data_IF_517886055824
#
_entry.id   IF_517886055824
#
_cell.length_a   1.000
_cell.length_b   1.000
_cell.length_c   1.000
_cell.angle_alpha   90.00
_cell.angle_beta   90.00
_cell.angle_gamma   90.00
#
_symmetry.space_group_name_H-M   'P 1'
#
loop_
_entity.id
_entity.type
_entity.pdbx_description
1 polymer ?
#
# COMPACT_ATOMS: atom_id res chain seq x y z
N UNK A 1 -29.01 3.21 -30.30
CA UNK A 1 -28.92 2.74 -29.21
C UNK A 1 -29.34 4.03 -28.37
N UNK A 2 -30.17 3.96 -27.71
CA UNK A 2 -30.38 5.18 -26.68
C UNK A 2 -29.80 4.95 -24.69
N UNK A 3 -28.48 5.75 -24.29
CA UNK A 3 -27.80 5.48 -23.72
C UNK A 3 -28.75 6.18 -22.21
N UNK A 4 -29.48 4.75 -21.69
CA UNK A 4 -29.82 5.55 -20.57
C UNK A 4 -29.52 5.79 -19.21
N UNK A 5 -28.86 7.29 -18.11
CA UNK A 5 -28.17 7.01 -17.34
C UNK A 5 -28.57 6.46 -16.09
N UNK A 6 -29.67 6.13 -15.83
CA UNK A 6 -30.29 4.97 -14.95
C UNK A 6 -29.40 3.39 -15.37
N UNK A 7 -29.72 2.98 -16.11
CA UNK A 7 -29.04 1.82 -16.40
C UNK A 7 -27.51 2.31 -16.31
N UNK A 8 -26.88 2.78 -16.68
CA UNK A 8 -25.47 3.21 -16.03
C UNK A 8 -25.02 3.08 -14.85
N UNK A 9 -25.72 3.85 -13.95
CA UNK A 9 -25.60 3.75 -12.28
C UNK A 9 -26.14 2.65 -12.12
N UNK A 10 -27.42 1.78 -12.54
CA UNK A 10 -27.39 0.84 -11.65
C UNK A 10 -26.74 -0.24 -11.85
N UNK A 11 -25.96 -0.47 -13.10
CA UNK A 11 -24.50 -1.03 -13.25
C UNK A 11 -23.25 -0.39 -12.34
N UNK A 12 -23.37 0.23 -12.11
CA UNK A 12 -22.02 1.01 -11.13
C UNK A 12 -22.41 0.32 -9.79
N UNK A 13 -23.44 0.29 -9.54
CA UNK A 13 -23.87 -0.19 -7.92
C UNK A 13 -23.92 -1.57 -7.98
N UNK A 14 -24.09 -2.18 -8.67
CA UNK A 14 -23.44 -3.32 -9.09
C UNK A 14 -22.11 -3.96 -8.99
N UNK A 15 -21.48 -2.94 -9.10
CA UNK A 15 -20.14 -3.15 -8.96
C UNK A 15 -18.91 -2.87 -8.01
N UNK A 16 -19.76 -2.16 -6.86
CA UNK A 16 -19.51 -1.15 -5.75
C UNK A 16 -18.63 -2.41 -5.09
N UNK A 17 -17.94 -2.91 -5.29
CA UNK A 17 -17.19 -3.85 -4.14
C UNK A 17 -15.94 -3.51 -4.86
N UNK A 18 -14.80 -4.48 -3.79
CA UNK A 18 -13.25 -4.66 -3.99
C UNK A 18 -13.13 -5.51 -5.39
N UNK A 19 -12.67 -5.45 -6.20
CA UNK A 19 -12.42 -6.17 -7.43
C UNK A 19 -10.81 -6.37 -7.59
N UNK A 20 -9.86 -6.96 -7.01
CA UNK A 20 -8.89 -6.77 -7.09
C UNK A 20 -8.57 -7.83 -8.11
N UNK A 21 -7.48 -8.15 -8.99
CA UNK A 21 -7.11 -8.76 -9.90
C UNK A 21 -6.43 -9.82 -8.97
N UNK A 22 -6.86 -11.37 -9.85
CA UNK A 22 -6.61 -12.83 -9.37
C UNK A 22 -8.09 -12.87 -7.89
N UNK A 23 -9.04 -12.10 -7.31
CA UNK A 23 -9.96 -12.38 -6.67
C UNK A 23 -11.31 -12.69 -7.20
N UNK A 24 -11.78 -13.71 -6.19
CA UNK A 24 -13.23 -13.69 -6.30
C UNK A 24 -13.82 -12.21 -6.79
N UNK A 25 -13.70 -11.27 -6.23
CA UNK A 25 -14.20 -9.93 -6.71
C UNK A 25 -13.87 -9.71 -8.00
N UNK A 26 -12.81 -10.31 -8.43
CA UNK A 26 -12.83 -10.01 -10.52
C UNK A 26 -13.48 -10.61 -11.18
N UNK A 27 -13.74 -11.81 -10.49
CA UNK A 27 -14.90 -12.74 -11.15
C UNK A 27 -16.32 -12.56 -11.16
N UNK A 28 -16.91 -12.16 -9.85
CA UNK A 28 -17.80 -11.14 -9.74
C UNK A 28 -18.10 -10.07 -10.40
N UNK A 29 -17.09 -8.97 -10.72
CA UNK A 29 -16.99 -8.22 -11.32
C UNK A 29 -17.48 -8.39 -13.42
N UNK A 30 -16.48 -9.63 -13.21
CA UNK A 30 -16.62 -9.99 -14.72
C UNK A 30 -18.29 -10.71 -15.20
N UNK A 31 -18.58 -11.17 -14.31
CA UNK A 31 -19.78 -12.01 -13.81
C UNK A 31 -21.07 -10.76 -14.40
N UNK A 32 -20.53 -9.63 -13.60
CA UNK A 32 -21.94 -8.20 -14.04
C UNK A 32 -21.86 -8.21 -15.15
N UNK A 33 -20.37 -7.78 -15.67
CA UNK A 33 -20.04 -7.21 -17.26
C UNK A 33 -20.85 -8.21 -17.73
N UNK A 34 -20.63 -9.85 -18.16
CA UNK A 34 -20.83 -10.86 -18.68
C UNK A 34 -22.69 -10.75 -18.77
N UNK A 35 -23.52 -10.67 -17.43
CA UNK A 35 -24.20 -10.43 -17.14
C UNK A 35 -25.07 -9.30 -18.36
N UNK A 36 -24.43 -8.37 -18.33
CA UNK A 36 -25.18 -7.17 -19.07
C UNK A 36 -24.78 -6.86 -20.31
N UNK A 37 -23.94 -8.07 -20.82
CA UNK A 37 -23.48 -7.97 -22.57
C UNK A 37 -24.13 -8.78 -22.73
N UNK A 38 -25.01 -10.05 -22.32
CA UNK A 38 -26.29 -10.71 -22.92
C UNK A 38 -27.23 -10.06 -23.00
N UNK A 39 -27.70 -9.39 -21.80
CA UNK A 39 -28.94 -8.18 -21.72
C UNK A 39 -29.05 -7.54 -22.93
N UNK A 40 -27.93 -7.56 -23.57
CA UNK A 40 -27.60 -6.51 -24.87
C UNK A 40 -27.90 -7.73 -26.07
N UNK A 41 -28.04 -8.53 -26.61
CA UNK A 41 -28.28 -10.15 -27.30
C UNK A 41 -27.00 -10.16 -27.79
N UNK A 42 -25.89 -10.33 -26.98
CA UNK A 42 -24.37 -10.17 -27.70
C UNK A 42 -23.58 -11.63 -26.68
N UNK A 43 -22.98 -12.13 -27.16
CA UNK A 43 -22.22 -13.39 -26.71
C UNK A 43 -20.87 -12.97 -26.30
N UNK A 44 -20.86 -12.55 -24.40
CA UNK A 44 -18.66 -12.43 -24.39
C UNK A 44 -18.09 -13.63 -24.81
N UNK A 45 -16.93 -13.02 -24.97
CA UNK A 45 -15.63 -14.43 -25.07
C UNK A 45 -14.86 -13.72 -23.59
N UNK A 46 -14.08 -14.50 -23.31
CA UNK A 46 -12.98 -14.08 -22.35
C UNK A 46 -11.69 -14.42 -22.51
N UNK A 47 -11.04 -13.53 -22.34
CA UNK A 47 -9.66 -13.71 -22.58
C UNK A 47 -9.11 -13.52 -21.54
N UNK A 48 -8.16 -15.10 -21.05
CA UNK A 48 -7.51 -15.20 -19.87
C UNK A 48 -5.63 -14.86 -20.01
N UNK A 49 -4.97 -14.20 -19.45
CA UNK A 49 -3.97 -13.81 -19.17
C UNK A 49 -3.11 -13.75 -17.89
N UNK A 50 -2.22 -14.32 -17.62
CA UNK A 50 -1.25 -14.20 -16.68
C UNK A 50 -0.71 -12.99 -16.12
N UNK A 51 -1.18 -12.56 -14.49
CA UNK A 51 -0.46 -11.02 -14.33
C UNK A 51 0.35 -11.84 -13.08
N UNK A 52 1.06 -11.44 -12.35
CA UNK A 52 2.08 -11.36 -11.25
C UNK A 52 0.88 -10.48 -9.67
N UNK A 53 1.09 -11.41 -9.26
CA UNK A 53 -0.13 -10.89 -7.97
C UNK A 53 0.84 -11.21 -6.71
N UNK A 54 0.12 -10.26 -5.24
CA UNK A 54 0.56 -10.70 -4.85
C UNK A 54 -0.77 -10.90 -3.14
N UNK A 55 -0.25 -11.02 -2.09
CA UNK A 55 -1.06 -11.49 -0.89
C UNK A 55 -0.28 -10.97 0.21
N UNK A 56 -0.95 -9.88 1.27
CA UNK A 56 -0.76 -9.68 2.32
C UNK A 56 -1.45 -10.44 3.10
N UNK A 57 -0.77 -11.15 3.73
CA UNK A 57 -1.08 -12.37 4.81
C UNK A 57 -1.44 -11.78 6.24
N UNK A 58 -0.25 -10.90 6.62
CA UNK A 58 -0.12 -9.97 7.71
C UNK A 58 0.66 -8.94 7.93
N UNK A 59 0.66 -7.79 8.57
CA UNK A 59 1.14 -6.74 8.91
C UNK A 59 0.82 -5.88 10.25
N UNK A 60 2.28 -5.49 10.96
CA UNK A 60 1.91 -4.77 11.98
C UNK A 60 3.25 -3.75 11.73
N UNK A 61 3.01 -2.35 12.20
CA UNK A 61 3.79 -1.36 12.65
C UNK A 61 3.89 -1.13 14.12
N UNK A 62 4.90 -1.24 14.51
CA UNK A 62 5.09 -0.50 16.27
C UNK A 62 6.17 0.20 16.39
N UNK A 63 5.79 1.86 16.85
CA UNK A 63 7.07 2.02 17.57
C UNK A 63 7.08 1.55 19.20
N UNK A 64 8.52 1.24 19.38
CA UNK A 64 8.76 0.04 20.40
C UNK A 64 9.26 1.43 21.72
N UNK A 65 10.28 2.50 21.16
CA UNK A 65 10.49 3.68 22.02
C UNK A 65 10.35 4.67 21.40
N UNK A 66 10.96 5.70 22.19
CA UNK A 66 10.40 5.73 23.86
C UNK A 66 9.16 5.67 24.45
N UNK A 67 8.04 5.64 23.36
CA UNK A 67 7.02 5.06 23.90
C UNK A 67 6.12 4.13 23.29
N UNK A 68 5.83 3.01 23.99
CA UNK A 68 4.81 2.22 22.64
C UNK A 68 3.56 2.68 21.78
N UNK A 69 3.92 2.12 20.72
CA UNK A 69 2.40 2.47 20.02
C UNK A 69 2.40 1.51 18.81
N UNK A 70 1.23 0.51 18.88
CA UNK A 70 0.86 0.54 17.50
C UNK A 70 0.16 1.11 16.61
N UNK A 71 0.70 1.30 15.35
CA UNK A 71 -0.12 1.78 13.99
C UNK A 71 -1.15 1.08 13.01
N UNK A 72 -1.98 1.84 12.83
CA UNK A 72 -2.95 0.73 11.71
C UNK A 72 -2.21 1.00 10.52
N UNK A 73 -1.79 0.00 10.07
CA UNK A 73 -1.17 -0.18 8.85
C UNK A 73 -1.72 -1.01 7.76
N UNK A 74 -1.27 -0.89 6.50
CA UNK A 74 -1.06 -1.60 5.42
C UNK A 74 0.18 -1.58 4.71
N UNK A 75 0.59 -3.16 4.51
CA UNK A 75 1.25 -3.75 3.22
C UNK A 75 1.46 -2.84 2.33
N UNK A 76 2.56 -2.81 1.84
CA UNK A 76 3.08 -2.20 0.17
C UNK A 76 2.82 -3.76 -0.46
N UNK A 77 2.25 -3.90 -1.85
CA UNK A 77 2.20 -4.93 -2.43
C UNK A 77 3.47 -5.03 -2.71
N UNK A 78 4.13 -5.84 -3.43
CA UNK A 78 5.40 -6.13 -4.17
C UNK A 78 6.34 -5.80 -3.12
N UNK A 79 6.49 -5.04 -2.16
CA UNK A 79 7.31 -5.02 -1.02
C UNK A 79 8.37 -6.32 -0.72
N UNK A 80 9.40 -6.29 -0.14
CA UNK A 80 10.15 -7.50 0.72
C UNK A 80 9.08 -8.01 1.97
N UNK A 81 9.79 -8.93 1.91
CA UNK A 81 9.29 -9.36 3.42
C UNK A 81 9.64 -9.36 4.57
N UNK A 82 9.07 -8.62 5.57
CA UNK A 82 10.04 -8.41 7.07
C UNK A 82 9.87 -9.87 7.85
N UNK A 83 11.07 -10.80 8.09
CA UNK A 83 10.67 -11.52 9.02
C UNK A 83 9.63 -12.59 9.45
N UNK A 84 8.92 -13.54 9.77
CA UNK A 84 7.65 -13.96 10.82
C UNK A 84 7.61 -13.25 11.95
N UNK A 85 8.78 -12.98 12.69
CA UNK A 85 8.82 -12.29 14.07
C UNK A 85 8.88 -10.57 13.86
N UNK A 86 8.71 -10.17 12.87
CA UNK A 86 9.10 -8.72 12.14
C UNK A 86 10.68 -8.05 12.84
N UNK A 87 11.08 -7.10 11.75
CA UNK A 87 11.79 -6.49 12.06
C UNK A 87 11.97 -5.30 12.73
N UNK A 88 13.19 -5.64 13.75
CA UNK A 88 13.33 -4.40 14.96
C UNK A 88 14.44 -3.72 14.76
N UNK A 89 14.21 -2.13 14.08
CA UNK A 89 15.44 -1.26 14.04
C UNK A 89 15.27 -0.26 14.66
N UNK A 90 16.58 0.82 14.58
CA UNK A 90 16.25 2.53 14.68
C UNK A 90 15.02 2.70 13.92
N UNK A 91 14.68 3.74 14.11
CA UNK A 91 13.54 4.34 13.24
C UNK A 91 14.31 5.92 12.96
N UNK A 92 14.43 6.26 12.01
CA UNK A 92 14.62 7.83 11.08
C UNK A 92 13.25 8.48 10.41
N UNK A 93 13.42 9.75 10.36
CA UNK A 93 12.32 10.29 9.40
C UNK A 93 13.70 10.92 8.81
N UNK A 94 13.58 10.40 6.86
CA UNK A 94 13.96 11.05 6.48
C UNK A 94 13.40 11.68 5.20
N UNK A 95 12.47 12.17 5.52
CA UNK A 95 11.86 13.32 4.95
C UNK A 95 11.52 13.17 3.45
N UNK A 96 12.09 13.37 1.76
CA UNK A 96 12.46 13.43 0.89
C UNK A 96 13.49 12.17 0.15
N UNK A 97 13.94 11.56 1.18
CA UNK A 97 15.14 10.91 1.34
C UNK A 97 16.17 11.34 0.19
N UNK A 98 16.56 12.58 0.77
CA UNK A 98 17.95 13.69 0.09
C UNK A 98 18.64 12.76 0.25
N UNK A 99 19.95 12.96 -0.10
CA UNK A 99 21.22 11.77 0.32
C UNK A 99 21.95 12.50 1.36
N UNK A 100 21.37 14.09 2.34
CA UNK A 100 22.06 14.14 3.56
C UNK A 100 20.83 13.65 4.83
N UNK A 101 19.72 13.31 4.23
CA UNK A 101 18.69 12.88 4.87
C UNK A 101 18.82 11.04 5.34
N UNK A 102 19.67 10.74 4.36
CA UNK A 102 20.05 9.27 4.22
C UNK A 102 21.91 8.92 5.06
N UNK A 103 22.60 9.28 5.52
CA UNK A 103 23.69 9.66 5.99
C UNK A 103 24.02 8.43 6.74
N UNK A 104 22.79 8.33 7.92
CA UNK A 104 22.83 7.17 8.86
C UNK A 104 21.94 6.32 8.60
N UNK A 105 20.91 6.24 7.44
CA UNK A 105 19.66 5.35 7.30
C UNK A 105 19.95 4.21 7.24
N UNK A 106 21.03 3.59 6.90
CA UNK A 106 21.60 1.83 6.91
C UNK A 106 20.91 1.15 7.88
N UNK A 107 20.49 0.09 7.72
CA UNK A 107 19.75 -0.95 8.78
C UNK A 107 18.56 -0.19 9.41
N UNK A 108 18.37 0.91 9.03
CA UNK A 108 16.76 1.60 10.24
C UNK A 108 15.37 1.33 9.47
N UNK A 109 14.61 1.55 10.06
CA UNK A 109 12.83 1.23 9.53
C UNK A 109 12.76 3.03 9.71
N UNK A 110 12.52 3.67 8.38
CA UNK A 110 12.75 4.88 8.16
C UNK A 110 11.00 5.48 7.53
N UNK A 111 10.74 6.36 7.86
CA UNK A 111 9.35 7.36 7.37
C UNK A 111 10.12 8.15 6.14
N UNK A 112 9.30 8.08 5.50
CA UNK A 112 9.19 8.96 4.46
C UNK A 112 8.06 10.10 4.19
N UNK A 113 8.57 11.27 3.49
CA UNK A 113 7.13 12.17 3.39
C UNK A 113 6.34 11.72 2.35
N UNK A 114 6.64 11.10 1.39
CA UNK A 114 6.13 10.45 0.32
C UNK A 114 6.67 9.20 -0.03
N UNK A 115 5.98 8.51 -1.18
CA UNK A 115 6.47 7.65 -1.78
C UNK A 115 6.35 7.81 -2.83
N UNK A 116 7.93 7.38 -4.14
CA UNK A 116 8.01 7.82 -5.23
C UNK A 116 9.33 7.27 -5.97
N UNK A 117 9.25 7.06 -7.31
CA UNK A 117 10.61 5.92 -7.78
C UNK A 117 11.59 6.30 -7.21
N UNK A 118 12.11 7.93 -7.89
CA UNK A 118 13.29 8.20 -6.99
C UNK A 118 13.73 8.09 -5.40
N UNK A 119 12.88 8.20 -4.13
CA UNK A 119 12.57 7.65 -3.07
C UNK A 119 13.00 6.65 -3.14
N UNK A 120 12.43 5.28 -3.78
CA UNK A 120 12.29 4.26 -3.23
C UNK A 120 13.96 3.88 -3.87
N UNK A 121 14.28 3.88 -5.07
CA UNK A 121 15.90 4.00 -5.29
C UNK A 121 16.71 4.59 -4.45
N UNK A 122 16.84 5.28 -4.25
CA UNK A 122 17.54 6.21 -2.72
C UNK A 122 18.00 4.92 -1.53
N UNK A 123 16.56 4.96 -1.41
CA UNK A 123 15.74 4.05 0.50
C UNK A 123 17.16 2.95 -0.27
N UNK A 124 16.98 1.86 -1.21
CA UNK A 124 17.19 0.69 -1.44
C UNK A 124 18.80 0.84 -1.64
N UNK A 125 19.23 1.97 -2.06
CA UNK A 125 20.88 2.10 -2.46
C UNK A 125 21.57 2.53 -1.19
N UNK A 126 20.62 3.43 -0.11
CA UNK A 126 21.02 3.23 1.76
C UNK A 126 20.83 2.34 2.26
N UNK A 127 20.30 0.94 1.65
CA UNK A 127 19.92 -0.20 2.33
C UNK A 127 19.06 -0.48 3.66
N UNK A 128 18.25 0.33 4.03
CA UNK A 128 17.36 0.73 5.10
C UNK A 128 16.46 -1.01 5.06
N UNK A 129 16.23 -1.29 6.43
CA UNK A 129 15.93 -2.20 6.95
C UNK A 129 14.30 -2.26 6.36
N UNK A 130 13.50 -1.37 6.30
CA UNK A 130 12.12 -1.00 6.27
C UNK A 130 11.94 0.20 6.22
N UNK A 131 10.28 0.20 5.45
CA UNK A 131 10.10 1.46 5.23
C UNK A 131 8.56 1.81 5.41
N UNK A 132 8.20 3.15 5.83
CA UNK A 132 6.47 3.41 6.34
C UNK A 132 6.44 5.07 5.35
N UNK A 133 5.54 4.88 4.41
CA UNK A 133 4.99 5.98 3.58
C UNK A 133 3.67 6.43 3.87
N UNK A 134 3.55 7.68 4.40
CA UNK A 134 2.29 7.90 4.81
C UNK A 134 1.20 8.50 3.36
N UNK A 135 -0.11 8.50 3.26
CA UNK A 135 -1.31 8.22 2.56
C UNK A 135 -2.41 9.14 2.95
N UNK A 136 -2.97 9.40 2.12
CA UNK A 136 -4.02 10.71 2.18
C UNK A 136 -3.92 12.18 2.80
N UNK A 137 -4.78 12.67 3.35
CA UNK A 137 -4.33 14.09 3.77
C UNK A 137 -4.08 13.69 5.31
N UNK A 138 -4.41 14.96 6.11
CA UNK A 138 -4.09 15.09 7.32
C UNK A 138 -5.28 15.59 7.88
N UNK A 139 -6.50 16.23 7.44
CA UNK A 139 -7.80 16.29 7.93
C UNK A 139 -8.96 15.36 7.18
N UNK A 140 -8.23 13.86 6.71
CA UNK A 140 -9.02 12.96 6.20
C UNK A 140 -9.87 12.83 7.94
N UNK A 141 -10.59 11.96 7.33
CA UNK A 141 -11.59 11.38 8.75
C UNK A 141 -11.69 10.10 8.13
N UNK A 142 -10.91 9.08 9.96
CA UNK A 142 -10.39 7.49 9.79
C UNK A 142 -11.93 7.06 9.35
N UNK A 143 -13.04 7.20 9.72
CA UNK A 143 -14.21 6.87 9.71
C UNK A 143 -15.23 6.71 8.20
N UNK A 144 -14.64 7.41 7.65
CA UNK A 144 -15.26 8.05 6.60
C UNK A 144 -13.96 7.27 5.01
N UNK A 145 -12.86 7.55 5.30
CA UNK A 145 -11.40 7.19 4.36
C UNK A 145 -10.91 5.88 4.86
N UNK A 146 -11.12 4.84 4.60
CA UNK A 146 -10.03 3.86 4.17
C UNK A 146 -8.64 4.17 4.11
N UNK A 147 -7.28 3.73 4.62
CA UNK A 147 -6.04 3.76 4.56
C UNK A 147 -5.75 3.03 3.12
N UNK A 148 -5.31 3.67 2.19
CA UNK A 148 -5.22 3.39 0.91
C UNK A 148 -3.94 1.61 1.05
N UNK A 149 -4.51 1.04 0.33
CA UNK A 149 -3.77 -0.06 0.13
C UNK A 149 -2.70 0.30 -1.53
N UNK A 150 -1.66 0.75 -1.17
CA UNK A 150 -0.14 0.99 -2.15
C UNK A 150 0.54 -0.89 -2.38
N UNK A 151 0.95 -0.28 -3.81
CA UNK A 151 1.93 -1.30 -4.13
C UNK A 151 3.20 -0.35 -5.36
N UNK A 152 4.22 -1.30 -4.71
CA UNK A 152 5.53 -0.83 -5.83
C UNK A 152 5.12 -1.04 -7.25
N UNK A 153 6.00 -0.77 -8.34
CA UNK A 153 5.66 -0.79 -9.28
C UNK A 153 6.79 -1.74 -10.05
N UNK A 154 6.66 -2.29 -11.39
CA UNK A 154 8.11 -3.09 -11.91
C UNK A 154 9.28 -2.18 -11.56
N UNK A 155 9.70 -1.46 -12.02
CA UNK A 155 10.12 -0.31 -12.07
C UNK A 155 11.61 -0.12 -10.22
N UNK A 156 10.54 -0.03 -9.48
CA UNK A 156 11.23 -0.12 -7.77
C UNK A 156 11.39 -1.17 -7.89
N UNK A 157 10.94 -2.20 -7.79
CA UNK A 157 11.93 -3.78 -7.46
C UNK A 157 13.03 -4.10 -7.56
N UNK A 158 13.04 -3.28 -9.22
CA UNK A 158 14.77 -3.71 -9.72
C UNK A 158 15.82 -3.60 -8.88
N UNK A 159 15.52 -2.17 -7.97
CA UNK A 159 16.79 -1.87 -7.12
C UNK A 159 16.45 -2.84 -5.63
N UNK A 160 15.85 -3.86 -5.58
CA UNK A 160 15.61 -4.81 -4.46
C UNK A 160 14.34 -4.26 -3.73
N UNK A 161 13.77 -5.16 -2.79
CA UNK A 161 12.26 -5.60 -2.31
C UNK A 161 13.27 -5.17 -0.65
N UNK A 162 12.53 -4.19 -0.57
CA UNK A 162 12.43 -3.26 0.74
C UNK A 162 11.32 -3.88 1.33
N UNK A 163 10.75 -4.02 2.80
CA UNK A 163 9.69 -4.30 3.51
C UNK A 163 9.23 -3.05 3.40
N UNK A 164 7.85 -2.84 3.51
CA UNK A 164 7.25 -1.22 3.91
C UNK A 164 5.69 -1.34 3.99
N UNK A 165 5.15 0.13 4.55
CA UNK A 165 4.01 -0.24 4.86
C UNK A 165 3.29 0.67 4.71
N UNK A 166 1.65 1.42 4.58
CA UNK A 166 1.41 2.18 4.23
C UNK A 166 0.72 2.81 5.69
N UNK A 167 0.98 4.58 5.64
CA UNK A 167 -0.16 4.92 7.31
C UNK A 167 -0.61 5.73 6.94
N UNK A 168 -1.86 6.18 8.12
CA UNK A 168 -2.20 7.94 7.79
C UNK A 168 -1.31 8.73 7.95
N UNK A 169 -1.75 9.79 6.95
CA UNK A 169 -0.59 10.99 7.57
C UNK A 169 -0.87 11.73 9.09
N UNK A 170 -2.03 11.53 9.36
CA UNK A 170 -2.09 11.64 10.82
C UNK A 170 -1.44 10.64 11.95
N UNK A 171 -0.85 9.60 11.33
CA UNK A 171 -0.43 8.58 12.82
C UNK A 171 1.17 9.26 12.52
N UNK A 172 1.05 9.44 10.79
CA UNK A 172 2.93 10.01 11.08
C UNK A 172 3.16 10.84 11.28
N UNK A 173 2.23 12.07 11.66
CA UNK A 173 2.87 13.18 12.15
C UNK A 173 2.64 12.59 13.87
N UNK A 174 1.40 12.39 14.40
CA UNK A 174 1.45 11.60 16.02
C UNK A 174 3.01 10.78 16.23
N UNK A 175 3.50 9.69 15.53
CA UNK A 175 4.60 9.40 15.40
C UNK A 175 5.73 10.52 15.71
N UNK A 176 5.38 11.13 14.79
CA UNK A 176 7.26 12.09 14.95
C UNK A 176 6.79 13.09 15.84
N UNK A 177 5.70 13.63 16.46
CA UNK A 177 5.87 13.95 17.77
C UNK A 177 6.25 13.37 19.28
N UNK A 178 6.47 12.16 18.92
CA UNK A 178 7.20 11.32 20.07
C UNK A 178 8.59 11.11 19.77
N UNK A 179 9.05 11.55 19.09
CA UNK A 179 10.23 11.40 19.14
C UNK A 179 10.99 10.07 18.98
N UNK A 180 10.30 9.09 18.19
CA UNK A 180 10.74 8.02 17.85
C UNK A 180 12.43 7.46 18.26
N UNK A 181 12.71 6.39 18.65
CA UNK A 181 13.89 5.81 18.51
C UNK A 181 14.16 4.63 17.95
N UNK A 182 12.92 4.15 18.34
CA UNK A 182 12.73 2.24 17.46
C UNK A 182 11.52 2.07 16.98
N UNK A 183 11.32 1.30 16.08
CA UNK A 183 9.71 1.01 15.65
C UNK A 183 10.80 -0.95 15.00
N UNK A 184 9.54 -1.41 14.62
CA UNK A 184 9.22 -2.79 14.59
C UNK A 184 8.25 -3.16 13.40
N UNK A 185 8.58 -3.69 12.10
CA UNK A 185 7.96 -3.58 10.87
C UNK A 185 7.29 -5.62 10.94
N UNK A 186 6.16 -5.55 10.94
CA UNK A 186 5.90 -7.31 10.32
C UNK A 186 5.17 -7.23 9.02
N UNK A 187 5.92 -8.01 8.23
CA UNK A 187 4.87 -8.02 6.86
C UNK A 187 5.16 -9.09 5.96
N UNK A 188 4.53 -9.81 6.11
CA UNK A 188 3.87 -10.95 5.13
C UNK A 188 3.21 -11.43 3.52
#
# INVERSE_FOLDING_TARGET
MDIKGKRIYDTMKKMNFIRLSTTEGEKSGAKVITDEIKAMGLEPVFEDFKVPCYEIVNVKLEITEPKYMLVEAKGYGYSGNAAKDGITADFAYVEAAEDIDLIDAEGKIVLVSNMGYEIYERLAKAKVAGFIAPSGGYFDDPKKTDLDERMLRKGHITYGQIPGVSIRMKDAVKILKTNPKKAKLTLE
#
